data_IF_958992284245
#
_entry.id   IF_958992284245
#
_cell.length_a   1.000
_cell.length_b   1.000
_cell.length_c   1.000
_cell.angle_alpha   90.00
_cell.angle_beta   90.00
_cell.angle_gamma   90.00
#
_symmetry.space_group_name_H-M   'P 1'
#
loop_
_entity.id
_entity.type
_entity.pdbx_description
1 polymer ?
#
# COMPACT_ATOMS: atom_id res chain seq x y z
N UNK A 1 43.98 -2.58 -68.69
CA UNK A 1 43.15 -2.09 -68.23
C UNK A 1 42.22 -2.75 -68.17
N UNK A 2 41.89 -3.41 -66.89
CA UNK A 2 41.12 -3.00 -65.71
C UNK A 2 39.60 -3.22 -65.88
N UNK A 3 39.69 -4.25 -65.22
CA UNK A 3 38.06 -5.10 -65.05
C UNK A 3 38.00 -4.36 -64.05
N UNK A 4 35.95 -4.33 -64.20
CA UNK A 4 35.61 -3.67 -63.12
C UNK A 4 34.38 -4.45 -62.59
N UNK A 5 34.87 -4.97 -61.55
CA UNK A 5 33.71 -5.76 -61.05
C UNK A 5 32.81 -4.80 -60.42
N UNK A 6 31.80 -4.79 -60.84
CA UNK A 6 30.52 -4.23 -60.11
C UNK A 6 30.23 -5.20 -59.18
N UNK A 7 30.94 -5.42 -57.83
CA UNK A 7 30.13 -5.83 -56.33
C UNK A 7 28.12 -5.76 -56.68
N UNK A 8 27.75 -6.43 -57.07
CA UNK A 8 25.95 -6.09 -56.33
C UNK A 8 25.64 -6.84 -54.92
N UNK A 9 26.28 -5.31 -54.21
CA UNK A 9 25.37 -5.81 -52.98
C UNK A 9 23.88 -6.24 -52.85
N UNK A 10 23.97 -7.33 -52.34
CA UNK A 10 22.29 -8.24 -52.44
C UNK A 10 21.88 -7.33 -50.66
N UNK A 11 20.96 -6.69 -51.21
CA UNK A 11 20.32 -5.67 -50.02
C UNK A 11 19.64 -7.41 -49.17
N UNK A 12 20.50 -8.11 -48.03
CA UNK A 12 19.38 -8.94 -47.31
C UNK A 12 18.50 -8.30 -46.51
N UNK A 13 17.42 -8.33 -47.44
CA UNK A 13 15.96 -7.54 -47.22
C UNK A 13 15.50 -9.04 -46.13
N UNK A 14 16.10 -9.77 -45.05
CA UNK A 14 15.77 -10.74 -44.14
C UNK A 14 14.55 -9.94 -43.61
N UNK A 15 13.47 -11.00 -43.80
CA UNK A 15 12.07 -10.89 -43.53
C UNK A 15 11.64 -10.34 -42.15
N UNK A 16 12.13 -8.91 -41.68
CA UNK A 16 11.39 -8.84 -40.04
C UNK A 16 10.40 -9.35 -39.38
N UNK A 17 10.89 -10.94 -38.84
CA UNK A 17 9.88 -11.38 -38.11
C UNK A 17 9.39 -10.26 -36.99
N UNK A 18 8.33 -9.80 -37.19
CA UNK A 18 7.51 -9.06 -36.06
C UNK A 18 7.45 -9.91 -34.99
N UNK A 19 8.33 -9.65 -34.24
CA UNK A 19 8.21 -10.94 -32.91
C UNK A 19 7.02 -10.60 -32.65
N UNK A 20 5.94 -11.51 -32.20
CA UNK A 20 4.56 -11.31 -31.88
C UNK A 20 5.11 -11.78 -30.35
N UNK A 21 4.75 -10.30 -29.87
CA UNK A 21 5.04 -10.04 -28.67
C UNK A 21 3.70 -10.91 -28.12
N UNK A 22 3.77 -12.03 -27.39
CA UNK A 22 2.56 -12.84 -26.52
C UNK A 22 2.04 -12.15 -25.90
N UNK A 23 1.51 -11.24 -25.05
CA UNK A 23 0.48 -10.80 -24.49
C UNK A 23 0.57 -11.54 -23.07
N UNK A 24 1.10 -11.90 -22.20
CA UNK A 24 1.06 -12.68 -21.56
C UNK A 24 -0.55 -12.91 -20.60
N UNK A 25 -0.77 -14.20 -20.29
CA UNK A 25 -2.33 -14.39 -20.02
C UNK A 25 -2.06 -13.78 -18.41
N UNK A 26 -3.14 -13.13 -18.07
CA UNK A 26 -3.20 -12.86 -16.42
C UNK A 26 -3.82 -14.53 -15.55
N UNK A 27 -3.22 -13.84 -14.51
CA UNK A 27 -4.04 -14.97 -13.67
C UNK A 27 -5.29 -14.94 -12.96
N UNK A 28 -5.96 -15.53 -12.53
CA UNK A 28 -7.15 -15.37 -11.38
C UNK A 28 -7.23 -14.26 -10.74
N UNK A 29 -5.90 -14.10 -9.54
CA UNK A 29 -5.76 -12.93 -8.98
C UNK A 29 -5.29 -11.55 -9.65
N UNK A 30 -4.94 -11.41 -10.93
CA UNK A 30 -4.76 -10.13 -11.73
C UNK A 30 -5.51 -9.94 -12.45
N UNK A 31 -6.65 -10.89 -12.66
CA UNK A 31 -8.21 -10.62 -13.50
C UNK A 31 -9.14 -10.03 -12.47
N UNK A 32 -9.54 -10.46 -11.00
CA UNK A 32 -9.98 -9.91 -10.40
C UNK A 32 -9.49 -8.67 -9.79
N UNK A 33 -8.34 -8.24 -10.26
CA UNK A 33 -7.47 -6.71 -9.68
C UNK A 33 -8.25 -6.15 -11.31
N UNK A 34 -8.26 -6.31 -12.38
CA UNK A 34 -8.05 -5.55 -13.30
C UNK A 34 -10.09 -5.35 -13.24
N UNK A 35 -11.01 -6.12 -12.58
CA UNK A 35 -12.32 -5.43 -12.87
C UNK A 35 -12.44 -4.42 -11.50
N UNK A 36 -11.50 -4.46 -10.50
CA UNK A 36 -11.53 -3.04 -9.75
C UNK A 36 -10.66 -1.91 -10.02
N UNK A 37 -9.61 -2.12 -10.55
CA UNK A 37 -8.50 -1.02 -10.82
C UNK A 37 -8.50 -0.37 -12.71
N UNK A 38 -9.05 -1.51 -13.02
CA UNK A 38 -9.48 -1.35 -14.57
C UNK A 38 -7.43 -0.66 -14.92
N UNK A 39 -7.36 0.32 -15.41
CA UNK A 39 -5.70 0.19 -15.88
C UNK A 39 -5.35 1.21 -14.97
N UNK A 40 -5.23 1.50 -14.12
CA UNK A 40 -4.89 2.30 -12.70
C UNK A 40 -3.49 1.57 -12.15
N UNK A 41 -3.42 0.04 -12.61
CA UNK A 41 -2.14 -0.44 -12.01
C UNK A 41 -1.89 -1.23 -13.20
N UNK A 42 -0.51 -1.21 -13.30
CA UNK A 42 -0.07 -2.60 -13.84
C UNK A 42 -0.31 -4.35 -13.48
N UNK A 43 -1.14 -4.76 -13.97
CA UNK A 43 -1.39 -5.67 -13.78
C UNK A 43 -0.15 -6.84 -13.99
N UNK A 44 0.42 -7.10 -14.98
CA UNK A 44 1.76 -8.17 -15.36
C UNK A 44 2.74 -7.79 -14.40
N UNK A 45 2.98 -6.35 -13.62
CA UNK A 45 3.64 -6.72 -12.33
C UNK A 45 3.00 -7.00 -10.99
N UNK A 46 1.85 -7.12 -10.94
CA UNK A 46 1.51 -7.27 -9.79
C UNK A 46 0.67 -8.83 -9.56
N UNK A 47 1.12 -9.48 -9.04
CA UNK A 47 1.43 -10.80 -8.64
C UNK A 47 0.83 -11.42 -7.49
N UNK A 48 0.94 -10.55 -6.39
CA UNK A 48 0.85 -10.35 -5.13
C UNK A 48 0.40 -9.47 -4.20
N UNK A 49 -0.13 -9.54 -3.10
CA UNK A 49 -0.70 -9.00 -2.07
C UNK A 49 0.58 -7.28 -2.13
N UNK A 50 2.03 -8.45 -1.54
CA UNK A 50 2.81 -6.73 -1.26
C UNK A 50 3.19 -5.71 -3.00
N UNK A 51 3.41 -6.80 -3.76
CA UNK A 51 3.03 -5.72 -4.84
C UNK A 51 1.88 -4.75 -5.39
N UNK A 52 1.15 -5.47 -5.23
CA UNK A 52 -0.50 -4.53 -4.66
C UNK A 52 -0.51 -3.36 -4.39
N UNK A 53 -0.32 -3.61 -2.81
CA UNK A 53 -0.06 -2.87 -1.88
C UNK A 53 0.75 -1.50 -2.68
N UNK A 54 2.13 -1.72 -2.94
CA UNK A 54 2.75 -0.86 -4.04
C UNK A 54 2.11 0.02 -5.05
N UNK A 55 1.39 -0.86 -5.51
CA UNK A 55 0.86 -0.28 -7.05
C UNK A 55 0.01 0.45 -6.44
N UNK A 56 -0.77 0.47 -5.61
CA UNK A 56 -1.96 0.94 -4.96
C UNK A 56 -1.08 2.67 -4.11
N UNK A 57 -0.22 2.20 -3.33
CA UNK A 57 0.50 3.52 -3.12
C UNK A 57 0.86 4.73 -4.22
N UNK A 58 1.10 4.00 -5.22
CA UNK A 58 1.98 4.71 -6.21
C UNK A 58 0.49 5.24 -7.24
N UNK A 59 -0.09 4.54 -7.55
CA UNK A 59 -1.65 5.08 -8.46
C UNK A 59 -2.36 6.37 -7.64
N UNK A 60 -2.83 5.69 -6.35
CA UNK A 60 -3.73 6.92 -5.70
C UNK A 60 -2.11 7.67 -4.80
N UNK A 61 -1.82 7.85 -4.97
CA UNK A 61 -0.54 8.65 -4.12
C UNK A 61 -0.39 8.95 -2.55
N UNK A 62 -0.76 7.48 -2.37
CA UNK A 62 -1.41 7.81 -0.86
C UNK A 62 -0.50 8.36 0.20
N UNK A 63 0.83 8.83 -0.17
CA UNK A 63 2.34 9.32 0.69
C UNK A 63 2.09 10.74 0.36
N UNK A 64 1.15 11.21 -0.32
CA UNK A 64 1.29 12.62 -1.12
C UNK A 64 -0.36 12.80 -0.60
N UNK A 65 -1.02 12.00 -0.19
CA UNK A 65 -2.68 12.85 -0.11
C UNK A 65 -2.97 12.84 1.40
N UNK A 66 -3.39 13.65 1.96
CA UNK A 66 -3.60 14.21 3.40
C UNK A 66 -4.32 13.07 4.20
N UNK A 67 -3.75 12.88 4.91
CA UNK A 67 -4.01 11.56 5.59
C UNK A 67 -5.68 12.06 6.77
N UNK A 68 -6.32 11.88 6.51
CA UNK A 68 -7.72 11.84 7.19
C UNK A 68 -8.20 11.36 8.70
N UNK A 69 -7.74 10.10 8.82
CA UNK A 69 -8.18 9.47 9.79
C UNK A 69 -6.75 8.20 9.69
N UNK A 70 -6.26 7.83 10.43
CA UNK A 70 -5.57 6.32 10.81
C UNK A 70 -5.66 5.59 11.93
N UNK A 71 -6.08 4.59 11.73
CA UNK A 71 -6.00 3.12 12.96
C UNK A 71 -4.64 2.24 12.91
N UNK A 72 -4.45 1.93 13.71
CA UNK A 72 -2.72 1.07 13.65
C UNK A 72 -3.16 0.40 14.79
N UNK A 73 -3.29 -0.80 15.39
CA UNK A 73 -3.46 -1.73 16.23
C UNK A 73 -2.03 -2.65 15.63
N UNK A 74 -1.14 -2.61 16.66
CA UNK A 74 0.02 -3.19 17.06
C UNK A 74 0.18 -4.31 18.13
N UNK A 75 1.21 -5.36 18.16
CA UNK A 75 1.34 -6.00 19.40
C UNK A 75 2.94 -5.71 19.84
N UNK A 76 2.92 -5.12 20.90
CA UNK A 76 4.42 -4.47 21.37
C UNK A 76 4.46 -5.66 22.75
N UNK A 77 5.22 -6.65 22.67
CA UNK A 77 6.03 -7.63 23.65
C UNK A 77 4.49 -8.92 23.54
N UNK A 78 3.72 -8.73 24.58
CA UNK A 78 2.35 -9.38 24.55
C UNK A 78 0.94 -8.52 24.08
N UNK A 79 1.37 -7.17 24.72
CA UNK A 79 0.37 -6.50 24.94
C UNK A 79 -0.43 -5.90 23.85
N UNK A 80 -1.85 -5.69 22.98
CA UNK A 80 -1.65 -5.23 22.11
C UNK A 80 -2.24 -3.68 22.73
N UNK A 81 -2.18 -2.85 21.77
CA UNK A 81 -1.79 -1.35 21.55
C UNK A 81 -3.06 -0.88 20.25
N UNK A 82 -3.44 0.53 20.37
CA UNK A 82 -4.16 1.15 19.50
C UNK A 82 -3.71 2.10 19.08
N UNK A 83 -2.83 2.86 18.28
CA UNK A 83 -2.95 3.96 17.77
C UNK A 83 -3.87 4.55 17.30
N UNK A 84 -4.41 5.91 17.45
CA UNK A 84 -5.59 6.18 16.51
C UNK A 84 -5.63 7.78 16.34
N UNK A 85 -5.16 8.29 14.80
CA UNK A 85 -5.02 9.34 14.86
C UNK A 85 -6.34 9.84 13.97
N UNK A 86 -7.06 10.98 14.41
CA UNK A 86 -8.29 11.89 14.37
C UNK A 86 -8.50 13.24 14.65
N UNK A 87 -8.72 13.95 13.89
CA UNK A 87 -8.83 15.78 14.00
C UNK A 87 -8.00 16.19 14.89
N UNK A 88 -6.62 15.71 14.28
CA UNK A 88 -5.38 16.62 13.89
C UNK A 88 -4.38 16.17 15.73
N UNK A 89 -4.57 15.07 16.48
CA UNK A 89 -4.75 14.08 17.36
C UNK A 89 -4.05 12.87 16.86
N UNK A 90 -3.07 12.81 17.94
CA UNK A 90 -2.64 11.21 18.03
C UNK A 90 -3.23 10.73 19.43
N UNK A 91 -4.09 9.65 19.60
CA UNK A 91 -4.12 8.84 20.71
C UNK A 91 -3.58 7.93 20.61
N UNK A 92 -2.75 7.06 21.71
CA UNK A 92 -2.35 5.93 22.01
C UNK A 92 -3.38 4.93 23.20
N UNK A 93 -3.91 4.16 23.12
CA UNK A 93 -4.36 3.03 24.07
C UNK A 93 -4.30 1.74 23.57
N UNK A 94 -4.02 1.27 25.50
CA UNK A 94 -4.27 -0.25 25.48
C UNK A 94 -5.57 -0.93 25.49
N UNK A 95 -4.99 -2.05 24.56
CA UNK A 95 -6.79 -2.89 24.20
C UNK A 95 -6.62 -3.92 25.27
N UNK A 96 -7.64 -4.01 25.68
CA UNK A 96 -7.84 -5.22 26.55
C UNK A 96 -8.60 -6.21 25.67
N UNK A 97 -7.75 -7.65 25.71
CA UNK A 97 -8.11 -8.99 24.73
C UNK A 97 -9.49 -9.60 25.43
N UNK A 98 -9.48 -9.52 26.65
CA UNK A 98 -10.91 -9.71 27.49
C UNK A 98 -12.12 -9.28 27.21
N UNK A 99 -12.18 -8.05 27.26
CA UNK A 99 -13.31 -7.41 27.38
C UNK A 99 -13.82 -6.67 25.89
N UNK A 100 -12.02 -6.15 25.28
CA UNK A 100 -12.37 -5.50 23.77
C UNK A 100 -11.91 -3.77 24.74
N UNK A 101 -11.87 -3.63 25.86
CA UNK A 101 -12.28 -2.38 26.27
C UNK A 101 -10.50 -1.49 26.26
N UNK A 102 -10.80 -0.34 26.08
CA UNK A 102 -9.82 0.88 25.45
C UNK A 102 -9.42 1.78 26.47
N UNK A 103 -7.74 1.76 27.03
CA UNK A 103 -7.52 2.40 28.16
C UNK A 103 -6.88 3.69 27.22
N UNK A 104 -7.06 4.84 27.29
CA UNK A 104 -6.48 5.98 27.13
C UNK A 104 -4.70 6.04 27.85
N UNK A 105 -3.60 5.55 26.87
CA UNK A 105 -2.49 6.20 27.84
C UNK A 105 -1.79 7.16 27.64
N UNK A 106 -1.92 8.04 25.99
CA UNK A 106 -1.36 9.35 26.14
C UNK A 106 -2.16 9.48 24.61
N UNK A 107 -1.89 11.17 24.65
CA UNK A 107 -2.51 12.01 23.20
C UNK A 107 -1.41 13.23 22.76
N UNK A 108 -1.34 13.23 21.76
CA UNK A 108 -0.63 14.10 21.23
C UNK A 108 -1.19 14.60 19.97
N UNK A 109 -1.27 16.31 20.35
CA UNK A 109 -1.83 16.74 19.09
C UNK A 109 -0.82 16.94 17.92
N UNK A 110 -1.00 17.29 16.37
CA UNK A 110 0.28 17.00 15.52
C UNK A 110 -0.37 18.85 14.99
N UNK A 111 1.15 19.10 14.44
CA UNK A 111 0.87 20.64 14.47
C UNK A 111 1.09 21.70 15.29
N UNK A 112 0.91 21.29 16.84
CA UNK A 112 1.26 22.08 17.30
C UNK A 112 2.55 22.02 18.14
N UNK A 113 3.77 22.82 17.75
CA UNK A 113 5.17 23.22 17.87
C UNK A 113 5.20 23.62 19.13
N UNK A 114 5.97 23.11 20.05
CA UNK A 114 6.05 23.62 21.25
C UNK A 114 7.01 24.73 21.15
N UNK A 115 5.97 26.10 21.67
CA UNK A 115 6.46 27.30 21.80
C UNK A 115 7.82 27.26 22.26
N UNK A 116 8.53 26.29 22.92
CA UNK A 116 9.57 26.64 23.80
C UNK A 116 10.68 26.41 22.37
N UNK A 117 11.54 27.06 21.70
CA UNK A 117 12.79 26.87 21.16
C UNK A 117 12.98 25.86 20.09
N UNK A 118 13.46 26.11 18.42
CA UNK A 118 13.69 25.73 17.73
C UNK A 118 13.18 26.31 16.55
N UNK A 119 13.55 27.76 15.90
CA UNK A 119 13.32 27.91 14.51
C UNK A 119 13.87 27.00 13.48
N UNK A 120 13.68 25.92 13.50
CA UNK A 120 14.64 25.41 12.28
C UNK A 120 13.74 23.81 11.48
N UNK A 121 13.16 23.20 12.52
CA UNK A 121 12.76 21.70 12.41
C UNK A 121 11.55 22.39 11.76
N UNK A 122 10.87 21.76 10.46
CA UNK A 122 9.51 21.40 9.88
C UNK A 122 8.22 20.61 10.77
N UNK A 123 7.38 21.10 10.73
CA UNK A 123 6.37 20.54 11.78
C UNK A 123 5.93 18.73 11.26
N UNK A 124 6.66 17.78 11.68
CA UNK A 124 6.14 16.82 10.99
C UNK A 124 5.10 16.41 11.14
N UNK A 125 4.53 15.85 9.62
CA UNK A 125 3.39 15.40 9.32
C UNK A 125 2.88 14.62 10.04
N UNK A 126 1.53 14.03 10.37
CA UNK A 126 0.68 13.41 10.81
C UNK A 126 1.29 11.62 11.09
N UNK A 127 1.61 11.24 9.62
CA UNK A 127 1.82 10.15 9.16
C UNK A 127 3.63 9.29 9.83
N UNK A 128 4.49 10.67 9.53
CA UNK A 128 5.50 10.94 9.87
C UNK A 128 5.67 10.53 11.80
N UNK A 129 4.79 11.71 12.56
CA UNK A 129 4.49 11.06 13.70
C UNK A 129 4.01 9.97 14.34
N UNK A 130 3.39 9.33 13.28
CA UNK A 130 2.62 7.92 13.70
C UNK A 130 3.64 7.35 13.47
N UNK A 131 4.70 7.00 12.54
CA UNK A 131 5.89 5.90 12.10
C UNK A 131 6.93 5.95 13.21
N UNK A 132 7.20 7.45 14.09
CA UNK A 132 7.95 7.54 14.71
C UNK A 132 7.63 6.57 16.38
N UNK A 133 6.14 6.90 16.56
CA UNK A 133 5.74 6.28 17.66
C UNK A 133 5.67 4.92 17.30
N UNK A 134 5.32 4.03 16.81
CA UNK A 134 5.58 3.09 16.26
C UNK A 134 7.03 2.13 16.32
N UNK A 135 7.98 3.45 15.90
CA UNK A 135 9.59 2.69 15.83
C UNK A 135 9.97 2.98 17.42
N UNK A 136 9.62 3.82 17.98
CA UNK A 136 9.55 3.39 19.64
C UNK A 136 9.03 2.67 20.52
N UNK A 137 7.82 2.33 19.99
CA UNK A 137 7.25 1.29 20.77
C UNK A 137 8.00 -0.32 20.31
N UNK A 138 9.27 -0.25 20.06
CA UNK A 138 10.20 -1.93 20.11
C UNK A 138 9.31 -3.18 19.85
N UNK A 139 7.89 -3.07 18.60
CA UNK A 139 7.39 -3.77 18.25
C UNK A 139 8.18 -5.12 17.81
N UNK A 140 7.97 -5.94 18.59
CA UNK A 140 8.55 -7.79 18.78
C UNK A 140 7.88 -8.48 18.15
N UNK A 141 6.70 -8.53 16.66
CA UNK A 141 6.22 -9.09 16.31
C UNK A 141 5.69 -8.36 15.01
N UNK A 142 6.12 -9.00 13.90
CA UNK A 142 5.43 -8.14 12.73
C UNK A 142 3.73 -8.45 12.88
N UNK A 143 3.03 -8.07 13.83
CA UNK A 143 1.08 -7.98 14.05
C UNK A 143 1.37 -6.41 13.73
N UNK A 144 0.15 -6.60 12.90
CA UNK A 144 -0.24 -5.03 12.34
C UNK A 144 -1.36 -4.67 11.94
N UNK A 145 -2.40 -4.04 12.39
CA UNK A 145 -3.56 -4.02 11.68
C UNK A 145 -3.49 -2.61 11.20
N UNK A 146 -3.73 -2.12 10.26
CA UNK A 146 -3.81 -0.21 9.45
C UNK A 146 -5.40 -0.34 9.48
N UNK A 147 -6.12 0.64 9.52
CA UNK A 147 -7.33 0.87 8.71
C UNK A 147 -6.71 2.94 8.56
N UNK A 148 -7.30 3.11 6.83
CA UNK A 148 -6.82 4.47 7.22
C UNK A 148 -7.83 4.83 5.95
N UNK A 149 -8.23 6.39 6.07
CA UNK A 149 -9.08 7.06 5.22
C UNK A 149 -7.86 7.96 5.10
N UNK A 150 -8.33 8.64 3.28
CA UNK A 150 -7.33 9.50 2.83
C UNK A 150 -8.71 11.09 2.04
N UNK A 151 -7.86 11.81 2.06
CA UNK A 151 -8.73 12.98 0.94
C UNK A 151 -9.02 12.35 -0.53
N UNK A 152 -8.32 11.61 -0.69
CA UNK A 152 -8.91 10.88 -2.14
C UNK A 152 -10.23 9.95 -1.91
N UNK A 153 -10.61 10.12 -0.92
CA UNK A 153 -11.74 8.79 -1.03
C UNK A 153 -11.66 7.32 -1.08
N UNK A 154 -10.87 6.94 -0.54
CA UNK A 154 -9.83 5.72 -0.72
C UNK A 154 -9.98 5.21 0.91
N UNK A 155 -10.34 4.00 1.35
CA UNK A 155 -10.55 3.66 2.28
C UNK A 155 -9.93 2.21 2.54
N UNK A 156 -8.31 2.25 3.66
CA UNK A 156 -7.49 0.92 3.14
C UNK A 156 -7.63 0.08 4.58
N UNK A 157 -7.82 -1.17 4.50
CA UNK A 157 -7.96 -1.69 5.82
C UNK A 157 -6.22 -3.36 5.34
N UNK A 158 -5.25 -2.88 6.08
CA UNK A 158 -4.60 -4.25 5.96
C UNK A 158 -3.75 -4.59 7.22
N UNK A 159 -3.93 -5.98 7.41
CA UNK A 159 -3.24 -6.54 8.06
C UNK A 159 -1.64 -7.10 7.76
N UNK A 160 -0.88 -6.93 8.09
CA UNK A 160 0.43 -7.93 8.09
C UNK A 160 -0.09 -9.09 9.44
N UNK A 161 0.76 -10.34 9.08
CA UNK A 161 1.57 -11.02 10.42
C UNK A 161 2.60 -12.03 9.72
N UNK A 162 3.80 -12.09 10.32
CA UNK A 162 4.49 -13.04 9.91
C UNK A 162 5.57 -12.08 8.68
N UNK A 163 5.83 -11.37 8.68
CA UNK A 163 6.59 -9.94 7.60
C UNK A 163 5.28 -9.95 6.15
N UNK A 164 4.10 -10.80 6.45
CA UNK A 164 3.55 -10.76 4.93
C UNK A 164 2.53 -10.00 5.24
N UNK A 165 1.85 -9.47 4.25
CA UNK A 165 0.26 -8.91 4.35
C UNK A 165 -0.94 -9.86 4.20
N UNK A 166 -1.24 -10.57 4.79
CA UNK A 166 -2.60 -11.43 5.04
C UNK A 166 -3.59 -10.63 5.11
N UNK A 167 -4.49 -10.25 4.74
CA UNK A 167 -5.79 -9.47 3.70
C UNK A 167 -4.98 -7.80 3.17
N UNK A 168 -5.13 -7.12 2.63
CA UNK A 168 -5.88 -5.99 1.71
C UNK A 168 -7.13 -5.59 1.22
N UNK A 169 -7.80 -4.99 1.91
CA UNK A 169 -9.43 -3.99 1.95
C UNK A 169 -9.15 -3.04 1.25
N UNK A 170 -9.60 -2.65 0.11
CA UNK A 170 -9.86 -0.98 -0.66
C UNK A 170 -11.55 -0.96 -0.77
N UNK A 171 -11.46 0.15 -0.18
CA UNK A 171 -12.82 0.51 -0.41
C UNK A 171 -13.31 1.76 -1.35
N UNK A 172 -13.40 1.76 -2.57
CA UNK A 172 -13.43 2.82 -3.82
C UNK A 172 -14.79 3.46 -3.30
N UNK A 173 -14.45 4.55 -2.84
CA UNK A 173 -15.94 5.92 -2.18
C UNK A 173 -16.55 6.47 -3.44
N UNK A 174 -15.76 6.33 -4.46
CA UNK A 174 -16.31 7.16 -5.59
C UNK A 174 -17.19 6.05 -6.63
N UNK A 175 -16.46 5.18 -6.67
CA UNK A 175 -17.08 4.05 -7.39
C UNK A 175 -17.93 2.37 -6.99
N UNK A 176 -18.68 2.91 -5.20
CA UNK A 176 -18.86 1.62 -4.38
C UNK A 176 -18.17 0.78 -4.70
N UNK A 177 -16.95 0.52 -5.62
CA UNK A 177 -16.22 -0.90 -5.40
C UNK A 177 -15.74 -1.33 -3.98
N UNK A 178 -15.77 -2.28 -3.65
CA UNK A 178 -14.20 -2.94 -2.39
C UNK A 178 -13.10 -4.11 -3.56
N UNK A 179 -12.36 -3.93 -3.40
CA UNK A 179 -11.01 -4.87 -3.47
C UNK A 179 -10.68 -5.56 -2.16
N UNK A 180 -11.09 -7.01 -2.09
CA UNK A 180 -10.74 -7.61 -1.18
C UNK A 180 -10.32 -8.59 -1.41
N UNK A 181 -8.80 -8.86 -0.82
CA UNK A 181 -7.79 -9.65 -1.15
C UNK A 181 -7.39 -10.44 0.44
N UNK A 182 -7.31 -11.79 0.18
CA UNK A 182 -6.70 -11.92 1.32
C UNK A 182 -6.07 -13.57 0.82
N UNK A 183 -4.81 -13.92 2.02
CA UNK A 183 -4.14 -14.99 1.67
C UNK A 183 -5.00 -16.11 2.42
N UNK A 184 -5.38 -17.26 1.78
CA UNK A 184 -5.53 -18.30 1.83
C UNK A 184 -4.79 -19.46 1.56
N UNK A 185 -4.44 -20.27 2.60
CA UNK A 185 -3.63 -21.14 2.91
C UNK A 185 -2.17 -20.53 2.29
N UNK A 186 -1.42 -20.80 1.22
CA UNK A 186 -0.38 -20.58 0.36
C UNK A 186 -0.63 -19.68 -1.10
N UNK A 187 -2.12 -19.01 -1.38
CA UNK A 187 -2.16 -18.19 -2.32
C UNK A 187 -2.88 -16.83 -1.73
N UNK A 188 -2.29 -16.03 -2.32
CA UNK A 188 -3.04 -14.73 -2.47
C UNK A 188 -4.58 -14.61 -3.33
N UNK A 189 -5.34 -14.44 -2.75
CA UNK A 189 -6.47 -14.55 -3.42
C UNK A 189 -7.20 -13.04 -3.58
N UNK A 190 -7.82 -12.64 -4.84
CA UNK A 190 -8.69 -11.10 -4.35
C UNK A 190 -10.01 -11.24 -5.32
N UNK A 191 -10.96 -10.51 -4.45
CA UNK A 191 -12.56 -10.51 -5.27
C UNK A 191 -12.59 -9.16 -5.03
N UNK A 192 -13.10 -8.39 -6.39
CA UNK A 192 -13.97 -6.89 -6.36
C UNK A 192 -15.27 -7.68 -6.56
N UNK A 193 -16.16 -6.45 -5.67
CA UNK A 193 -17.73 -6.40 -5.30
C UNK A 193 -17.80 -5.22 -5.64
N UNK A 194 -19.23 -4.57 -5.81
CA UNK A 194 -19.85 -3.40 -6.38
C UNK A 194 -20.57 -3.55 -7.54
#
# INVERSE_FOLDING_TARGET
>A
MREVKLFLILLFWGPLSFATVRVPKLTPYQVSLQSCLGSAIDLQKTDNHRKLYSAIESAYSLVSSELLYREVVYKQRSDLKKLKYENGSINVYEVDEEDDSLKLISTEKVGEDDKTNELRHKPLSAEARIRQLLIRADIRSDFTRVRERRSGGLILNISWSDQQIRSLKIDFSESKKSLNCTQKESADICTCTG
#
